data_IF_335750237148
#
_entry.id   IF_335750237148
#
_cell.length_a   1.000
_cell.length_b   1.000
_cell.length_c   1.000
_cell.angle_alpha   90.00
_cell.angle_beta   90.00
_cell.angle_gamma   90.00
#
_symmetry.space_group_name_H-M   'P 1'
#
loop_
_entity.id
_entity.type
_entity.pdbx_description
1 polymer ?
#
# COMPACT_ATOMS: atom_id res chain seq x y z
N UNK A 1 -58.01 -20.17 67.42
CA UNK A 1 -57.19 -21.05 67.90
C UNK A 1 -56.26 -21.62 66.70
N UNK A 2 -55.36 -21.36 65.78
CA UNK A 2 -55.10 -20.43 65.30
C UNK A 2 -54.51 -21.21 63.55
N UNK A 3 -54.66 -20.28 63.05
CA UNK A 3 -54.57 -20.13 61.53
C UNK A 3 -52.73 -20.49 60.78
N UNK A 4 -52.57 -21.43 60.01
CA UNK A 4 -51.44 -21.49 59.20
C UNK A 4 -51.21 -20.97 57.82
N UNK A 5 -50.77 -20.00 58.06
CA UNK A 5 -50.09 -18.76 57.11
C UNK A 5 -49.48 -19.59 55.93
N UNK A 6 -48.91 -20.24 54.67
CA UNK A 6 -49.04 -20.52 54.13
C UNK A 6 -47.63 -19.33 53.35
N UNK A 7 -46.52 -19.80 53.45
CA UNK A 7 -45.22 -18.48 53.21
C UNK A 7 -45.00 -19.52 51.98
N UNK A 8 -44.95 -18.55 50.52
CA UNK A 8 -44.69 -18.80 49.66
C UNK A 8 -43.13 -18.17 49.53
N UNK A 9 -42.06 -18.99 49.70
CA UNK A 9 -40.65 -18.51 49.54
C UNK A 9 -40.02 -17.78 47.98
N UNK A 10 -40.47 -16.82 47.24
CA UNK A 10 -39.90 -16.81 45.71
C UNK A 10 -38.17 -16.72 46.21
N UNK A 11 -38.15 -17.62 45.71
CA UNK A 11 -36.56 -17.86 45.42
C UNK A 11 -36.49 -16.75 43.81
N UNK A 12 -35.83 -15.45 43.38
CA UNK A 12 -35.58 -14.80 42.94
C UNK A 12 -34.12 -14.94 42.46
N UNK A 13 -33.91 -15.88 40.90
CA UNK A 13 -32.73 -16.29 40.47
C UNK A 13 -32.39 -15.10 39.99
N UNK A 14 -31.33 -14.51 40.53
CA UNK A 14 -30.41 -13.16 39.70
C UNK A 14 -29.78 -13.90 38.75
N UNK A 15 -29.87 -14.27 37.01
CA UNK A 15 -29.55 -13.96 36.11
C UNK A 15 -27.99 -13.06 36.45
N UNK A 16 -26.92 -13.57 36.64
CA UNK A 16 -25.52 -12.40 36.62
C UNK A 16 -25.12 -12.51 34.97
N UNK A 17 -25.71 -11.23 34.27
CA UNK A 17 -25.35 -11.08 32.98
C UNK A 17 -23.80 -10.90 32.79
N UNK A 18 -23.34 -11.96 31.55
CA UNK A 18 -21.73 -11.64 31.16
C UNK A 18 -21.30 -9.98 30.95
N UNK A 19 -20.51 -9.38 31.24
CA UNK A 19 -19.81 -8.44 30.69
C UNK A 19 -19.98 -8.57 28.93
N UNK A 20 -20.68 -7.53 28.12
CA UNK A 20 -21.32 -7.28 26.72
C UNK A 20 -19.80 -7.34 25.92
N UNK A 21 -19.63 -7.81 25.13
CA UNK A 21 -18.66 -8.20 24.23
C UNK A 21 -18.71 -6.80 23.69
N UNK A 22 -17.32 -6.15 23.04
CA UNK A 22 -17.81 -5.01 22.46
C UNK A 22 -18.54 -5.33 20.62
N UNK A 23 -19.71 -4.95 20.70
CA UNK A 23 -20.09 -4.78 19.26
C UNK A 23 -19.52 -3.91 18.71
N UNK A 24 -18.67 -4.13 17.42
CA UNK A 24 -17.89 -3.70 16.34
C UNK A 24 -18.67 -2.92 15.55
N UNK A 25 -19.52 -1.74 16.06
CA UNK A 25 -20.46 -0.86 15.16
C UNK A 25 -19.81 -0.38 13.44
N UNK A 26 -20.53 -0.78 12.67
CA UNK A 26 -20.06 -0.13 11.50
C UNK A 26 -20.12 1.02 11.32
N UNK A 27 -19.15 1.98 10.60
CA UNK A 27 -19.32 2.96 10.81
C UNK A 27 -18.38 4.04 12.22
N UNK A 28 -18.35 3.20 13.05
CA UNK A 28 -17.53 3.57 14.41
C UNK A 28 -16.23 4.21 13.61
N UNK A 29 -15.83 5.36 14.22
CA UNK A 29 -14.39 5.94 14.03
C UNK A 29 -13.18 5.50 15.03
N UNK A 30 -12.13 4.75 14.42
CA UNK A 30 -10.81 4.23 14.95
C UNK A 30 -10.34 5.87 14.76
N UNK A 31 -9.47 5.97 15.99
CA UNK A 31 -8.38 6.91 15.87
C UNK A 31 -7.09 6.11 15.80
N UNK A 32 -6.08 6.72 14.63
CA UNK A 32 -4.98 6.37 14.38
C UNK A 32 -3.54 6.94 14.92
N UNK A 33 -2.25 6.29 14.85
CA UNK A 33 -1.24 7.02 15.55
C UNK A 33 -1.10 8.51 14.60
N UNK A 34 -0.88 8.42 13.22
CA UNK A 34 -0.88 9.70 12.72
C UNK A 34 -2.05 10.95 12.99
N UNK A 35 -3.18 10.65 13.91
CA UNK A 35 -3.98 11.27 14.20
C UNK A 35 -5.58 11.08 12.95
N UNK A 36 -5.30 10.59 12.06
CA UNK A 36 -6.11 10.27 11.48
C UNK A 36 -7.55 9.38 12.00
N UNK A 37 -8.51 9.55 11.01
CA UNK A 37 -10.10 8.37 11.50
C UNK A 37 -10.26 7.70 10.02
N UNK A 38 -9.99 6.23 10.80
CA UNK A 38 -10.41 5.06 9.84
C UNK A 38 -11.67 4.27 10.83
N UNK A 39 -13.04 3.96 9.51
CA UNK A 39 -14.17 3.73 10.05
C UNK A 39 -13.66 2.26 9.32
N UNK A 40 -14.33 1.16 9.95
CA UNK A 40 -14.26 -0.20 9.43
C UNK A 40 -15.53 -0.63 8.74
N UNK A 41 -15.73 -0.69 7.70
CA UNK A 41 -16.89 -1.21 6.50
C UNK A 41 -17.43 -2.80 6.40
N UNK A 42 -16.44 -3.61 6.08
CA UNK A 42 -16.88 -5.02 6.24
C UNK A 42 -15.71 -5.60 6.07
N UNK A 43 -15.35 -7.24 6.18
CA UNK A 43 -14.32 -8.17 6.45
C UNK A 43 -14.81 -9.11 5.34
N UNK A 44 -14.36 -9.59 4.40
CA UNK A 44 -13.85 -10.16 2.97
C UNK A 44 -12.98 -11.34 3.71
N UNK A 45 -13.82 -13.05 2.95
CA UNK A 45 -13.10 -14.09 2.78
C UNK A 45 -12.77 -14.46 1.76
N UNK A 46 -11.50 -14.65 1.31
CA UNK A 46 -10.68 -15.63 0.08
C UNK A 46 -10.59 -16.79 0.22
N UNK A 47 -10.68 -17.65 -0.57
CA UNK A 47 -9.74 -18.98 -0.26
C UNK A 47 -9.53 -19.13 -1.95
N UNK A 48 -9.59 -18.52 -2.67
CA UNK A 48 -9.47 -18.75 -4.14
C UNK A 48 -8.33 -18.12 -4.77
N UNK A 49 -7.39 -17.37 -3.81
CA UNK A 49 -5.82 -17.35 -4.05
C UNK A 49 -5.00 -18.42 -3.40
N UNK A 50 -4.01 -18.55 -4.39
CA UNK A 50 -2.28 -19.18 -4.10
C UNK A 50 -1.75 -19.21 -2.57
N UNK A 51 -2.11 -18.48 -1.96
CA UNK A 51 -2.07 -18.50 -0.21
C UNK A 51 -2.56 -18.82 0.48
N UNK A 52 -3.01 -19.75 0.76
CA UNK A 52 -4.55 -19.92 1.23
C UNK A 52 -5.71 -18.82 1.68
N UNK A 53 -5.89 -19.41 2.71
CA UNK A 53 -7.39 -18.34 3.31
C UNK A 53 -6.58 -17.27 3.47
N UNK A 54 -7.44 -16.02 3.34
CA UNK A 54 -6.85 -14.47 2.78
C UNK A 54 -8.05 -13.72 3.57
N UNK A 55 -7.70 -12.84 4.83
CA UNK A 55 -9.04 -12.32 5.27
C UNK A 55 -8.57 -10.20 4.63
N UNK A 56 -9.56 -9.86 4.16
CA UNK A 56 -9.34 -8.97 3.54
C UNK A 56 -10.39 -7.52 3.91
N UNK A 57 -10.03 -6.64 5.04
CA UNK A 57 -10.41 -5.65 6.25
C UNK A 57 -10.62 -4.40 5.62
N UNK A 58 -11.68 -4.06 5.07
CA UNK A 58 -11.91 -2.24 4.32
C UNK A 58 -12.05 -1.62 5.27
N UNK A 59 -11.50 -0.81 5.16
CA UNK A 59 -11.76 1.08 5.85
C UNK A 59 -11.89 2.18 5.05
N UNK A 60 -12.64 3.15 5.81
CA UNK A 60 -12.79 4.19 5.13
C UNK A 60 -11.81 5.41 5.91
N UNK A 61 -11.40 5.92 5.13
CA UNK A 61 -10.45 6.85 6.17
C UNK A 61 -9.95 8.45 5.06
N UNK A 62 -11.64 9.38 5.44
CA UNK A 62 -11.87 10.54 4.48
C UNK A 62 -10.98 11.69 4.29
N UNK A 63 -9.62 11.30 4.83
CA UNK A 63 -8.95 12.44 4.57
C UNK A 63 -7.10 11.42 4.37
N UNK A 64 -7.32 10.27 3.62
CA UNK A 64 -6.58 9.80 3.15
C UNK A 64 -6.01 10.62 1.61
N UNK A 65 -6.36 11.08 1.00
CA UNK A 65 -5.79 11.88 -0.26
C UNK A 65 -4.58 12.72 0.52
N UNK A 66 -4.85 13.40 1.65
CA UNK A 66 -3.78 14.75 1.87
C UNK A 66 -2.73 13.77 2.38
N UNK A 67 -2.70 12.78 2.75
CA UNK A 67 -1.47 11.37 3.75
C UNK A 67 -0.79 11.21 2.71
N UNK A 68 -1.71 10.81 1.30
CA UNK A 68 -0.69 9.85 0.22
C UNK A 68 -0.31 10.98 -1.14
N UNK A 69 0.39 12.18 -0.74
CA UNK A 69 0.66 13.15 -2.15
C UNK A 69 0.63 11.81 -3.53
N UNK A 70 0.15 12.20 -4.22
CA UNK A 70 -0.12 11.97 -5.30
C UNK A 70 1.54 12.21 -6.19
N UNK A 71 2.14 11.12 -6.07
CA UNK A 71 3.12 10.89 -7.38
C UNK A 71 2.48 11.99 -8.74
N UNK A 72 3.28 12.95 -9.23
CA UNK A 72 2.47 13.96 -9.73
C UNK A 72 2.53 12.93 -11.20
N UNK A 73 1.05 13.44 -12.07
CA UNK A 73 0.97 12.42 -13.29
C UNK A 73 -0.31 12.07 -13.26
N UNK A 74 -1.52 12.27 -13.89
CA UNK A 74 -2.51 11.36 -14.53
C UNK A 74 -1.99 10.29 -15.34
N UNK A 75 -2.17 9.15 -15.00
CA UNK A 75 -2.13 7.75 -15.61
C UNK A 75 -2.40 8.00 -17.38
N UNK A 76 -2.84 8.83 -17.36
CA UNK A 76 -3.62 9.37 -19.08
C UNK A 76 -3.10 10.39 -19.43
N UNK A 77 -1.58 11.22 -19.01
CA UNK A 77 -0.67 11.81 -20.10
C UNK A 77 -0.05 11.16 -20.89
N UNK A 78 -0.02 9.96 -21.05
CA UNK A 78 0.59 9.41 -22.34
C UNK A 78 0.28 9.97 -23.50
N UNK A 79 -0.59 10.61 -23.80
CA UNK A 79 -0.65 11.10 -25.36
C UNK A 79 -0.16 12.38 -25.44
N UNK A 80 -0.14 13.34 -24.77
CA UNK A 80 0.85 14.56 -24.67
C UNK A 80 2.69 14.46 -24.70
N UNK A 81 3.11 13.24 -24.91
CA UNK A 81 4.36 13.02 -24.95
C UNK A 81 4.60 11.94 -26.09
N UNK A 82 3.67 11.64 -26.95
CA UNK A 82 3.40 10.47 -28.32
C UNK A 82 3.76 11.42 -29.12
N UNK A 83 3.13 12.69 -28.75
CA UNK A 83 2.84 13.79 -30.16
C UNK A 83 4.16 14.42 -30.68
N UNK A 84 4.80 14.79 -29.58
CA UNK A 84 6.15 15.56 -29.56
C UNK A 84 7.46 15.14 -28.96
N UNK A 85 7.21 13.76 -28.70
CA UNK A 85 8.68 12.78 -28.24
C UNK A 85 8.62 11.89 -29.47
N UNK A 86 10.00 11.95 -29.78
CA UNK A 86 10.12 11.02 -31.12
C UNK A 86 10.87 9.29 -30.51
N UNK A 87 9.91 8.62 -31.24
CA UNK A 87 10.70 7.23 -30.69
C UNK A 87 11.61 6.82 -30.38
N UNK A 88 12.22 6.07 -29.16
CA UNK A 88 13.23 5.70 -28.99
C UNK A 88 13.56 4.71 -29.49
N UNK A 89 14.14 3.66 -30.53
CA UNK A 89 14.36 2.50 -30.51
C UNK A 89 15.69 1.88 -30.16
N UNK A 90 15.99 1.04 -29.78
CA UNK A 90 16.56 0.47 -28.46
C UNK A 90 17.08 -1.38 -29.39
N UNK A 91 17.95 -0.54 -29.62
CA UNK A 91 18.27 -2.55 -30.64
C UNK A 91 19.12 -3.11 -29.44
N UNK A 92 18.78 -3.93 -28.72
CA UNK A 92 19.34 -4.83 -27.71
C UNK A 92 20.15 -5.96 -28.66
N UNK A 93 20.39 -6.19 -29.74
CA UNK A 93 21.72 -6.97 -30.08
C UNK A 93 23.01 -6.28 -30.47
N UNK A 94 22.82 -5.13 -30.88
CA UNK A 94 23.67 -3.77 -31.18
C UNK A 94 23.87 -3.13 -30.01
N UNK A 95 23.12 -2.49 -29.10
CA UNK A 95 23.56 -1.48 -28.36
C UNK A 95 23.35 -0.46 -28.82
N UNK A 96 22.77 -0.23 -29.98
CA UNK A 96 22.78 1.46 -30.88
C UNK A 96 21.30 1.99 -30.01
N UNK A 97 21.31 3.25 -30.25
CA UNK A 97 19.75 3.94 -29.50
C UNK A 97 19.71 4.91 -30.67
N UNK A 98 18.09 4.67 -31.65
CA UNK A 98 18.09 5.38 -32.52
C UNK A 98 16.82 7.06 -32.07
N UNK A 99 17.36 7.68 -32.56
CA UNK A 99 15.89 8.79 -31.65
C UNK A 99 15.47 9.42 -33.42
N UNK A 100 13.74 8.72 -33.51
CA UNK A 100 13.44 9.17 -34.56
C UNK A 100 12.53 10.34 -34.40
N UNK A 101 13.01 11.69 -34.51
CA UNK A 101 12.03 12.74 -34.86
C UNK A 101 12.57 14.15 -34.37
N UNK A 102 13.41 14.45 -34.92
CA UNK A 102 14.29 15.86 -34.81
C UNK A 102 13.64 16.80 -36.01
N UNK A 103 13.08 17.81 -35.76
CA UNK A 103 12.54 19.10 -36.87
C UNK A 103 13.73 19.20 -37.79
N UNK A 104 13.16 19.13 -39.11
CA UNK A 104 13.94 19.31 -39.84
C UNK A 104 14.70 20.89 -40.07
N UNK A 105 16.38 20.59 -39.68
CA UNK A 105 17.01 21.53 -40.47
C UNK A 105 18.90 21.64 -39.70
N UNK A 106 19.19 20.34 -40.24
CA UNK A 106 20.85 20.64 -39.98
C UNK A 106 20.96 19.59 -41.64
N UNK A 107 22.01 19.64 -42.53
CA UNK A 107 22.99 19.17 -43.57
C UNK A 107 22.92 18.00 -43.15
N UNK A 108 23.56 16.59 -44.04
CA UNK A 108 24.08 15.63 -43.51
C UNK A 108 25.00 15.16 -44.22
N UNK A 109 26.40 15.61 -42.56
CA UNK A 109 27.57 14.94 -43.22
C UNK A 109 28.24 15.25 -41.44
N UNK A 110 28.09 14.40 -40.81
CA UNK A 110 28.80 14.14 -39.50
C UNK A 110 28.09 12.71 -38.98
N UNK A 111 29.05 11.56 -39.16
CA UNK A 111 29.58 10.66 -38.62
C UNK A 111 29.75 10.87 -37.18
N UNK A 112 28.87 10.83 -35.90
CA UNK A 112 28.85 10.12 -34.70
C UNK A 112 29.34 9.42 -34.47
N UNK A 113 30.85 8.72 -34.72
CA UNK A 113 30.94 7.72 -34.49
C UNK A 113 31.59 7.65 -32.81
N UNK A 114 30.43 7.36 -31.71
CA UNK A 114 31.30 7.59 -30.27
C UNK A 114 31.71 5.97 -30.73
N UNK A 115 33.41 6.51 -31.02
CA UNK A 115 34.39 5.52 -30.22
C UNK A 115 34.70 4.99 -29.27
N UNK A 116 34.24 4.00 -28.44
CA UNK A 116 34.87 3.77 -27.30
C UNK A 116 36.38 2.84 -27.57
N UNK A 117 37.20 3.70 -27.60
CA UNK A 117 38.70 3.42 -27.73
C UNK A 117 39.56 3.24 -26.57
N UNK A 118 39.90 1.99 -26.27
CA UNK A 118 41.33 1.50 -25.44
C UNK A 118 42.03 2.54 -24.62
N UNK A 119 42.32 2.18 -23.66
CA UNK A 119 43.13 2.59 -22.71
C UNK A 119 44.29 3.07 -23.03
N UNK A 120 44.65 4.40 -22.74
CA UNK A 120 46.06 5.31 -22.79
C UNK A 120 46.15 6.60 -22.23
N UNK A 121 46.69 6.99 -21.19
CA UNK A 121 46.91 8.35 -20.73
C UNK A 121 46.02 9.73 -20.39
N UNK A 122 45.46 10.17 -19.43
CA UNK A 122 45.55 11.43 -18.80
C UNK A 122 45.67 12.49 -19.53
N UNK A 123 44.68 12.93 -19.71
CA UNK A 123 44.08 14.54 -19.69
C UNK A 123 42.63 13.96 -18.65
N UNK A 124 42.38 14.88 -17.74
CA UNK A 124 41.39 14.66 -16.93
C UNK A 124 40.00 15.78 -17.82
N UNK A 125 39.67 15.39 -18.67
CA UNK A 125 38.29 15.84 -19.25
C UNK A 125 37.42 16.39 -17.92
N UNK A 126 37.48 17.85 -18.42
CA UNK A 126 36.50 18.61 -17.45
C UNK A 126 34.84 18.26 -16.88
N UNK A 127 35.27 17.45 -18.53
CA UNK A 127 33.52 17.00 -18.32
C UNK A 127 33.58 15.86 -17.24
N UNK A 128 34.33 14.89 -16.77
CA UNK A 128 34.23 13.68 -16.20
C UNK A 128 34.15 14.75 -14.33
N UNK A 129 34.78 15.40 -13.94
CA UNK A 129 34.76 16.08 -12.94
C UNK A 129 33.52 16.62 -12.56
N UNK A 130 32.47 17.24 -13.72
CA UNK A 130 31.19 17.59 -13.30
C UNK A 130 30.36 16.70 -13.43
N UNK A 131 30.88 15.50 -14.09
CA UNK A 131 30.13 14.57 -13.90
C UNK A 131 29.84 13.32 -12.54
N UNK A 132 31.36 13.35 -11.88
CA UNK A 132 32.11 13.01 -10.63
C UNK A 132 31.31 14.02 -9.58
N UNK A 133 31.35 15.05 -9.77
CA UNK A 133 30.37 16.12 -8.77
C UNK A 133 29.13 16.10 -8.94
N UNK A 134 28.22 15.57 -9.60
CA UNK A 134 26.95 15.27 -9.75
C UNK A 134 26.81 13.29 -8.65
N UNK A 135 27.63 12.65 -8.85
CA UNK A 135 27.67 11.61 -7.86
C UNK A 135 28.00 11.70 -6.14
N UNK A 136 28.04 12.81 -5.72
CA UNK A 136 28.40 13.21 -4.92
C UNK A 136 27.04 13.32 -3.57
N UNK A 137 25.72 13.53 -4.75
CA UNK A 137 24.99 13.42 -4.18
C UNK A 137 24.65 12.35 -3.14
N UNK A 138 24.15 12.37 -1.73
CA UNK A 138 24.22 11.04 -0.54
C UNK A 138 23.28 10.41 -1.40
N UNK A 139 24.06 8.69 -1.40
CA UNK A 139 23.25 7.55 -1.69
C UNK A 139 21.93 7.76 -1.32
N UNK A 140 21.16 7.14 -1.77
CA UNK A 140 19.59 7.24 -1.18
C UNK A 140 20.42 5.85 -0.14
N UNK A 141 19.34 5.88 1.30
CA UNK A 141 19.75 5.02 1.92
C UNK A 141 19.68 3.81 1.54
N UNK A 142 20.18 2.68 1.93
CA UNK A 142 20.59 1.42 1.56
C UNK A 142 19.32 0.39 2.27
N UNK A 143 18.22 0.83 2.38
CA UNK A 143 17.35 0.72 3.09
C UNK A 143 16.09 0.60 1.85
N UNK A 144 16.31 -0.36 1.00
CA UNK A 144 15.18 -0.17 -0.45
C UNK A 144 14.06 -0.57 0.50
N UNK A 145 13.61 -1.31 1.11
CA UNK A 145 12.46 -1.57 1.91
C UNK A 145 11.65 -0.11 2.53
N UNK A 146 12.62 0.78 2.89
CA UNK A 146 11.97 1.81 3.56
C UNK A 146 11.06 2.96 2.51
N UNK A 147 11.91 2.66 1.15
CA UNK A 147 11.24 3.33 0.07
C UNK A 147 10.07 2.74 -0.71
N UNK A 148 10.03 1.48 -0.26
CA UNK A 148 8.75 0.46 -0.57
C UNK A 148 7.47 0.46 0.26
N UNK A 149 7.45 1.49 1.49
CA UNK A 149 6.58 1.17 1.93
C UNK A 149 5.67 3.14 2.10
N UNK A 150 3.97 2.71 2.33
CA UNK A 150 3.79 3.93 1.77
C UNK A 150 3.91 5.17 2.54
N UNK A 151 3.26 6.20 2.63
CA UNK A 151 3.50 7.24 3.42
C UNK A 151 2.52 7.41 4.81
N UNK A 152 1.12 6.34 4.83
CA UNK A 152 0.44 6.02 6.21
C UNK A 152 0.98 4.60 6.51
N UNK A 153 1.58 3.78 5.87
CA UNK A 153 2.07 2.66 6.49
C UNK A 153 2.63 2.12 8.10
N UNK A 154 2.68 3.61 8.84
CA UNK A 154 2.49 3.03 10.70
C UNK A 154 1.08 3.31 11.08
N UNK A 155 -0.10 3.69 10.12
CA UNK A 155 -1.04 3.28 10.54
C UNK A 155 -1.94 1.80 10.24
N UNK A 156 -1.59 1.70 8.92
CA UNK A 156 -2.08 0.31 8.50
C UNK A 156 -1.35 -0.96 9.53
N UNK A 157 -0.20 -0.08 9.70
CA UNK A 157 0.84 -1.14 10.53
C UNK A 157 -0.32 -1.65 12.25
N UNK A 158 -0.90 -0.68 12.58
CA UNK A 158 -1.43 -0.30 13.47
C UNK A 158 -2.46 -0.63 13.73
N UNK A 159 -3.21 -0.26 12.45
CA UNK A 159 -4.74 -1.30 12.24
C UNK A 159 -4.25 -2.79 12.18
N UNK A 160 -3.41 -3.55 11.72
CA UNK A 160 -3.17 -4.72 11.55
C UNK A 160 -2.82 -5.39 13.23
N UNK A 161 -1.79 -5.19 13.90
CA UNK A 161 -1.99 -5.40 14.52
C UNK A 161 -2.72 -5.07 16.15
N UNK A 162 -3.41 -3.91 16.49
CA UNK A 162 -3.94 -3.34 16.86
C UNK A 162 -5.69 -3.63 17.20
N UNK A 163 -6.26 -3.89 15.73
CA UNK A 163 -7.57 -3.81 15.84
C UNK A 163 -7.80 -5.34 15.04
N UNK A 164 -7.04 -5.55 13.88
CA UNK A 164 -7.35 -6.41 13.21
C UNK A 164 -6.91 -8.07 13.99
N UNK A 165 -5.83 -7.56 13.93
CA UNK A 165 -5.18 -9.00 14.68
C UNK A 165 -6.36 -9.83 16.11
N UNK A 166 -6.56 -8.77 17.04
CA UNK A 166 -7.45 -9.56 18.34
C UNK A 166 -8.85 -9.99 17.54
N UNK A 167 -9.13 -9.85 16.30
CA UNK A 167 -10.34 -10.40 15.45
C UNK A 167 -10.21 -11.43 14.67
N UNK A 168 -8.81 -11.54 14.21
CA UNK A 168 -8.68 -12.82 13.63
C UNK A 168 -8.00 -14.00 14.45
N UNK A 169 -7.48 -13.85 15.67
CA UNK A 169 -7.08 -15.10 16.26
C UNK A 169 -7.73 -15.49 16.97
N UNK A 170 -8.98 -14.84 17.46
CA UNK A 170 -9.67 -15.92 18.37
C UNK A 170 -11.10 -16.31 17.15
N UNK A 171 -10.71 -15.99 15.73
CA UNK A 171 -11.42 -16.58 14.97
C UNK A 171 -10.92 -17.78 14.30
N UNK A 172 -11.95 -19.34 13.88
CA UNK A 172 -11.37 -20.12 13.18
C UNK A 172 -12.43 -20.08 12.10
N UNK A 173 -11.89 -20.44 10.50
CA UNK A 173 -10.63 -20.64 10.20
C UNK A 173 -9.43 -19.26 10.42
N UNK A 174 -8.14 -19.24 10.94
CA UNK A 174 -7.18 -18.59 11.29
C UNK A 174 -6.74 -18.06 9.80
N UNK A 175 -6.70 -17.00 9.12
CA UNK A 175 -6.27 -16.78 7.81
C UNK A 175 -4.72 -17.07 7.65
N UNK A 176 -3.89 -17.52 6.44
CA UNK A 176 -2.38 -17.24 6.27
C UNK A 176 -1.85 -15.41 5.99
N UNK A 177 -2.75 -15.09 5.05
CA UNK A 177 -3.24 -13.67 4.88
C UNK A 177 -4.21 -12.33 5.68
N UNK A 178 -3.72 -11.63 6.13
CA UNK A 178 -4.59 -10.20 5.91
C UNK A 178 -4.19 -8.92 4.93
N UNK A 179 -5.24 -8.95 4.00
CA UNK A 179 -5.16 -7.56 3.33
C UNK A 179 -5.93 -6.71 4.16
N UNK A 180 -5.25 -5.65 4.30
CA UNK A 180 -5.67 -4.07 4.47
C UNK A 180 -5.92 -3.23 3.65
N UNK A 181 -6.87 -2.93 3.17
CA UNK A 181 -7.98 -2.10 2.07
C UNK A 181 -8.15 -0.79 2.92
N UNK A 182 -7.71 0.85 2.23
CA UNK A 182 -8.18 1.96 2.99
C UNK A 182 -8.51 2.69 1.87
N UNK A 183 -9.60 3.13 1.88
CA UNK A 183 -10.06 3.89 0.64
C UNK A 183 -10.25 5.14 1.68
N UNK A 184 -10.46 6.42 0.58
CA UNK A 184 -11.01 8.02 1.08
C UNK A 184 -12.75 7.89 0.96
N UNK A 185 -13.19 7.18 0.47
CA UNK A 185 -14.67 6.97 0.37
C UNK A 185 -15.17 5.72 0.22
N UNK A 186 -16.07 5.41 0.92
CA UNK A 186 -17.10 3.89 0.55
C UNK A 186 -17.55 3.60 -0.91
N UNK A 187 -16.88 2.63 -1.13
CA UNK A 187 -17.05 1.95 -3.15
C UNK A 187 -17.75 0.86 -2.50
N UNK A 188 -19.03 0.74 -3.02
CA UNK A 188 -19.84 -0.72 -3.02
C UNK A 188 -18.69 -1.94 -3.63
N UNK A 189 -19.36 -2.97 -3.29
CA UNK A 189 -18.57 -4.46 -3.60
C UNK A 189 -18.36 -4.56 -4.98
N UNK A 190 -17.83 -4.63 -6.30
CA UNK A 190 -17.86 -4.73 -7.44
C UNK A 190 -18.03 -3.27 -8.36
N UNK A 191 -18.48 -2.45 -6.98
CA UNK A 191 -18.58 -0.93 -8.26
C UNK A 191 -16.87 -0.55 -8.79
N UNK A 192 -17.25 0.02 -9.96
CA UNK A 192 -16.39 1.10 -10.07
C UNK A 192 -15.72 2.34 -9.85
N UNK A 193 -15.20 3.11 -9.39
CA UNK A 193 -15.37 4.44 -9.01
C UNK A 193 -13.58 5.18 -9.04
N UNK A 194 -13.64 5.53 -10.75
CA UNK A 194 -11.85 6.22 -10.91
C UNK A 194 -11.88 6.99 -9.65
N UNK A 195 -12.49 7.84 -9.66
CA UNK A 195 -12.28 8.92 -8.19
C UNK A 195 -11.85 8.66 -6.84
N UNK A 196 -12.31 7.07 -6.45
CA UNK A 196 -11.74 6.76 -5.40
C UNK A 196 -10.31 6.13 -5.08
N UNK A 197 -9.86 6.63 -4.28
CA UNK A 197 -7.98 6.88 -3.80
C UNK A 197 -8.31 6.12 -3.28
N UNK A 198 -7.42 4.22 -3.68
CA UNK A 198 -7.30 2.75 -2.55
C UNK A 198 -5.62 3.03 -2.61
N UNK A 199 -5.79 2.39 -1.39
CA UNK A 199 -4.17 2.11 -0.90
C UNK A 199 -4.56 0.84 -0.15
N UNK A 200 -3.85 -0.80 -0.46
CA UNK A 200 -3.19 -1.87 0.07
C UNK A 200 -2.47 -1.92 0.57
N UNK A 201 -2.11 -2.30 1.95
CA UNK A 201 -0.80 -3.62 2.22
C UNK A 201 -1.63 -4.87 2.49
N UNK A 202 -0.21 -5.98 2.47
CA UNK A 202 -0.72 -7.13 2.52
C UNK A 202 0.19 -7.57 3.95
N UNK A 203 -0.17 -8.65 5.04
CA UNK A 203 0.69 -9.09 6.12
C UNK A 203 0.32 -10.55 5.84
N UNK A 204 1.29 -10.96 5.95
CA UNK A 204 1.59 -12.95 6.28
C UNK A 204 1.41 -12.66 7.72
N UNK A 205 0.26 -14.19 8.51
CA UNK A 205 0.11 -14.00 9.73
C UNK A 205 0.67 -15.63 9.94
N UNK A 206 1.84 -16.02 10.58
CA UNK A 206 2.15 -16.75 10.97
C UNK A 206 1.29 -17.42 11.57
N UNK A 207 1.82 -19.40 11.17
CA UNK A 207 0.82 -20.65 12.56
C UNK A 207 1.51 -20.76 13.99
N UNK A 208 2.78 -19.65 14.23
CA UNK A 208 3.23 -20.36 15.30
C UNK A 208 3.15 -18.89 16.06
N UNK A 209 2.95 -17.70 15.82
CA UNK A 209 2.67 -16.59 16.35
C UNK A 209 1.76 -15.75 16.15
N UNK A 210 0.89 -14.35 16.96
CA UNK A 210 0.18 -13.63 16.83
C UNK A 210 0.72 -12.35 16.48
N UNK A 211 1.28 -12.21 14.96
CA UNK A 211 1.99 -10.86 14.90
C UNK A 211 1.76 -10.54 13.25
N UNK A 212 1.20 -9.35 12.74
CA UNK A 212 0.87 -9.15 11.42
C UNK A 212 2.39 -8.82 11.35
N UNK A 213 3.32 -9.79 9.81
CA UNK A 213 3.90 -9.35 9.30
C UNK A 213 3.99 -8.84 7.83
N UNK A 214 4.28 -7.62 7.63
CA UNK A 214 4.06 -7.00 6.58
C UNK A 214 5.15 -7.19 5.41
N UNK A 215 4.79 -7.29 4.11
CA UNK A 215 5.67 -8.33 3.40
C UNK A 215 5.07 -6.93 1.65
N UNK A 216 6.22 -6.33 1.15
CA UNK A 216 6.15 -5.71 0.21
C UNK A 216 5.77 -6.07 -0.58
N UNK A 217 5.16 -5.80 -1.78
CA UNK A 217 4.77 -6.13 -2.98
C UNK A 217 5.42 -5.96 -4.35
#
# INVERSE_FOLDING_TARGET
MPDIRLSAAFLTLSCLAPPAGAEVVVGMAIKLPSGAEAQWIETRQDDSGGNGLTYRFRFVMPDLAQRVPSTSGPASETDDVLEEGGSVDIDTETGDVTISGAPAAVEPDADVTISTSDAGDAEADADEAEADAMLDDPALPAAPDVLAKDPVHEDVVWLCENWVLPRVVGGTPRPGQIVISISDKEVPFGAYDPDALQLFEAFRLPADRDSCQWEPW
#
